data_IF_095610005942
#
_entry.id   IF_095610005942
#
_cell.length_a   1.000
_cell.length_b   1.000
_cell.length_c   1.000
_cell.angle_alpha   90.00
_cell.angle_beta   90.00
_cell.angle_gamma   90.00
#
_symmetry.space_group_name_H-M   'P 1'
#
loop_
_entity.id
_entity.type
_entity.pdbx_description
1 polymer ?
#
# COMPACT_ATOMS: atom_id res chain seq x y z
N UNK A 1 -4.56 -44.77 -9.85
CA UNK A 1 -4.12 -43.37 -9.95
C UNK A 1 -4.05 -42.65 -8.43
N UNK A 2 -3.08 -42.48 -8.34
CA UNK A 2 -2.65 -41.62 -6.77
C UNK A 2 -3.21 -40.36 -6.76
N UNK A 3 -4.45 -40.12 -5.86
CA UNK A 3 -4.33 -38.77 -5.68
C UNK A 3 -4.09 -38.63 -4.03
N UNK A 4 -2.31 -38.21 -4.10
CA UNK A 4 -1.88 -37.82 -3.27
C UNK A 4 -2.80 -36.33 -2.72
N UNK A 5 -3.88 -36.56 -1.57
CA UNK A 5 -4.29 -35.60 -0.88
C UNK A 5 -2.96 -35.41 0.22
N UNK A 6 -1.81 -34.78 0.27
CA UNK A 6 -1.24 -34.15 0.98
C UNK A 6 -1.70 -32.78 1.47
N UNK A 7 -3.03 -32.71 2.25
CA UNK A 7 -3.79 -31.96 3.04
C UNK A 7 -2.89 -31.51 4.01
N UNK A 8 -2.41 -30.47 4.14
CA UNK A 8 -1.87 -29.90 5.19
C UNK A 8 -2.41 -30.00 6.49
N UNK A 9 -2.27 -30.77 7.41
CA UNK A 9 -3.16 -30.86 8.85
C UNK A 9 -2.47 -29.27 10.01
N UNK A 10 -3.05 -29.83 10.57
CA UNK A 10 -2.74 -28.73 11.62
C UNK A 10 -0.86 -28.38 11.85
N UNK A 11 -0.03 -27.34 11.39
CA UNK A 11 1.09 -27.78 11.46
C UNK A 11 1.44 -27.28 12.54
N UNK A 12 2.55 -28.11 13.14
CA UNK A 12 2.79 -28.55 14.58
C UNK A 12 3.91 -27.63 14.75
N UNK A 13 3.58 -26.75 15.39
CA UNK A 13 4.59 -25.14 15.86
C UNK A 13 5.83 -26.15 16.39
N UNK A 14 5.71 -27.22 16.95
CA UNK A 14 7.37 -27.76 17.46
C UNK A 14 8.46 -28.88 16.86
N UNK A 15 7.49 -28.81 15.59
CA UNK A 15 8.33 -29.72 14.39
C UNK A 15 10.20 -29.21 14.74
N UNK A 16 11.12 -29.94 14.76
CA UNK A 16 12.53 -29.89 14.72
C UNK A 16 12.71 -29.32 13.66
N UNK A 17 12.10 -29.24 12.51
CA UNK A 17 12.30 -28.92 11.12
C UNK A 17 11.84 -27.48 10.69
N UNK A 18 11.41 -27.09 11.40
CA UNK A 18 10.45 -25.49 11.26
C UNK A 18 11.87 -24.60 11.99
N UNK A 19 12.29 -25.16 13.30
CA UNK A 19 12.92 -24.28 14.04
C UNK A 19 14.86 -24.50 12.92
N UNK A 20 14.68 -25.50 12.63
CA UNK A 20 15.82 -25.13 11.88
C UNK A 20 16.06 -24.67 10.66
N UNK A 21 14.81 -24.59 9.86
CA UNK A 21 14.34 -23.50 9.11
C UNK A 21 14.75 -21.97 9.60
N UNK A 22 14.30 -21.83 10.56
CA UNK A 22 13.89 -20.36 11.15
C UNK A 22 15.57 -20.04 11.79
N UNK A 23 16.48 -21.59 11.78
CA UNK A 23 18.10 -21.03 12.62
C UNK A 23 18.76 -20.65 11.26
N UNK A 24 18.17 -21.11 10.10
CA UNK A 24 19.08 -21.43 8.82
C UNK A 24 18.60 -19.92 7.81
N UNK A 25 17.60 -19.29 8.32
CA UNK A 25 17.55 -18.25 7.58
C UNK A 25 17.53 -17.13 8.49
N UNK A 26 17.45 -17.32 9.74
CA UNK A 26 18.91 -15.84 10.17
C UNK A 26 20.23 -16.02 9.96
N UNK A 27 20.48 -17.58 10.15
CA UNK A 27 22.10 -17.44 9.79
C UNK A 27 22.04 -16.22 8.56
N UNK A 28 21.47 -16.70 7.51
CA UNK A 28 21.38 -16.44 5.97
C UNK A 28 21.15 -14.46 5.74
N UNK A 29 20.25 -13.95 6.85
CA UNK A 29 19.89 -12.80 6.81
C UNK A 29 20.93 -12.47 7.52
N UNK A 30 21.89 -12.11 8.73
CA UNK A 30 23.24 -12.22 9.05
C UNK A 30 24.09 -11.92 8.62
N UNK A 31 24.60 -12.93 7.24
CA UNK A 31 25.26 -13.10 6.78
C UNK A 31 24.99 -12.12 5.42
N UNK A 32 23.44 -11.87 5.00
CA UNK A 32 23.50 -10.21 3.92
C UNK A 32 23.46 -9.41 4.50
N UNK A 33 22.67 -8.99 5.81
CA UNK A 33 22.77 -7.86 6.04
C UNK A 33 23.25 -7.18 7.54
N UNK A 34 24.48 -8.31 8.19
CA UNK A 34 24.87 -7.88 9.38
C UNK A 34 23.95 -7.64 10.49
N UNK A 35 24.42 -8.20 11.71
CA UNK A 35 24.10 -8.37 12.89
C UNK A 35 23.42 -7.09 13.73
N UNK A 36 23.77 -5.97 13.43
CA UNK A 36 23.36 -4.82 13.84
C UNK A 36 22.01 -4.36 13.33
N UNK A 37 22.41 -4.31 11.62
CA UNK A 37 20.83 -3.90 11.03
C UNK A 37 19.88 -5.01 11.39
N UNK A 38 20.21 -6.31 11.40
CA UNK A 38 19.06 -7.34 11.78
C UNK A 38 18.67 -7.37 13.33
N UNK A 39 19.77 -6.73 14.06
CA UNK A 39 18.72 -6.31 15.66
C UNK A 39 17.82 -4.85 15.32
N UNK A 40 18.67 -3.60 14.39
CA UNK A 40 17.69 -2.52 14.49
C UNK A 40 16.28 -2.96 13.72
N UNK A 41 16.23 -3.53 12.34
CA UNK A 41 15.14 -4.24 12.03
C UNK A 41 13.48 -4.70 13.12
N UNK A 42 14.56 -5.97 13.71
CA UNK A 42 13.74 -6.30 14.64
C UNK A 42 13.56 -5.66 15.54
N UNK A 43 14.10 -4.89 15.81
CA UNK A 43 13.37 -3.56 17.31
C UNK A 43 12.08 -2.78 17.00
N UNK A 44 12.99 -2.28 15.31
CA UNK A 44 11.57 -1.30 14.46
C UNK A 44 10.76 -2.12 14.31
N UNK A 45 10.14 -3.60 13.69
CA UNK A 45 9.48 -4.32 13.16
C UNK A 45 8.54 -5.56 14.59
N UNK A 46 9.28 -5.17 15.19
CA UNK A 46 8.86 -6.47 16.56
C UNK A 46 8.78 -7.84 16.10
N UNK A 47 9.28 -7.80 14.59
CA UNK A 47 9.22 -9.44 14.38
C UNK A 47 10.71 -9.53 13.28
N UNK A 48 10.73 -10.86 13.27
CA UNK A 48 12.62 -11.33 12.24
C UNK A 48 11.60 -11.85 11.38
N UNK A 49 11.03 -10.65 10.36
CA UNK A 49 11.13 -11.13 9.16
C UNK A 49 11.95 -11.41 8.02
N UNK A 50 12.11 -12.98 7.92
CA UNK A 50 13.03 -13.75 7.02
C UNK A 50 12.24 -13.63 5.67
N UNK A 51 12.23 -12.47 5.40
CA UNK A 51 10.88 -12.29 4.09
C UNK A 51 11.59 -12.74 2.58
N UNK A 52 12.97 -13.07 2.58
CA UNK A 52 13.30 -13.53 1.53
C UNK A 52 14.19 -14.77 1.08
N UNK A 53 14.08 -15.42 2.66
CA UNK A 53 14.62 -16.45 3.22
C UNK A 53 13.76 -17.79 3.11
N UNK A 54 12.41 -17.34 3.88
CA UNK A 54 11.45 -18.42 3.76
C UNK A 54 9.81 -18.24 2.68
N UNK A 55 10.61 -17.02 2.35
CA UNK A 55 8.62 -16.93 1.50
C UNK A 55 9.02 -17.35 0.20
N UNK A 56 7.76 -18.35 -0.76
CA UNK A 56 8.10 -18.13 -1.95
C UNK A 56 7.85 -17.01 -3.12
N UNK A 57 8.24 -16.38 -3.85
CA UNK A 57 8.40 -14.95 -4.48
C UNK A 57 7.36 -15.56 -5.40
N UNK A 58 6.05 -14.72 -5.16
CA UNK A 58 4.86 -14.89 -6.09
C UNK A 58 4.81 -13.79 -6.78
N UNK A 59 5.49 -12.82 -7.08
CA UNK A 59 5.75 -12.00 -7.93
C UNK A 59 6.13 -10.32 -7.91
N UNK A 60 6.54 -9.37 -8.60
CA UNK A 60 6.82 -8.60 -8.73
C UNK A 60 5.80 -7.34 -9.34
N UNK A 61 6.21 -5.98 -8.56
CA UNK A 61 4.50 -5.21 -9.23
C UNK A 61 5.37 -3.95 -9.60
N UNK A 62 4.65 -3.32 -10.47
CA UNK A 62 5.56 -2.08 -11.49
C UNK A 62 6.28 -1.00 -10.96
N UNK A 63 6.06 -1.28 -8.95
CA UNK A 63 6.84 -0.33 -8.20
C UNK A 63 8.38 -1.40 -7.82
N UNK A 64 8.34 -2.43 -8.25
CA UNK A 64 9.49 -2.97 -7.62
C UNK A 64 9.23 -3.47 -6.58
N UNK A 65 7.91 -3.86 -5.91
CA UNK A 65 8.03 -4.50 -4.51
C UNK A 65 7.40 -5.67 -4.95
N UNK A 66 8.33 -6.79 -4.20
CA UNK A 66 8.61 -8.07 -4.13
C UNK A 66 7.47 -9.05 -3.02
N UNK A 67 6.44 -9.64 -3.76
CA UNK A 67 5.23 -10.42 -2.98
C UNK A 67 5.45 -11.70 -2.47
N UNK A 68 5.65 -11.84 -1.28
CA UNK A 68 5.74 -13.13 -1.02
C UNK A 68 5.06 -14.54 0.01
N UNK A 69 4.53 -15.43 -0.21
CA UNK A 69 3.94 -16.49 0.90
C UNK A 69 4.53 -17.33 0.91
N UNK A 70 4.22 -17.94 2.35
CA UNK A 70 4.60 -18.38 2.98
C UNK A 70 3.62 -19.81 4.28
N UNK A 71 2.76 -20.65 3.51
CA UNK A 71 1.78 -21.56 3.92
C UNK A 71 1.82 -21.69 5.71
N UNK A 72 3.66 -22.37 5.26
CA UNK A 72 4.19 -22.73 6.52
C UNK A 72 4.36 -21.75 7.55
N UNK A 73 4.21 -20.43 7.55
CA UNK A 73 4.47 -19.28 8.48
C UNK A 73 3.64 -19.02 9.54
N UNK A 74 2.64 -19.85 9.34
CA UNK A 74 1.32 -19.47 10.49
C UNK A 74 1.81 -19.48 11.68
N UNK A 75 2.96 -20.00 12.00
CA UNK A 75 3.62 -20.04 13.58
C UNK A 75 4.92 -18.97 13.39
N UNK A 76 4.29 -17.88 13.80
CA UNK A 76 5.33 -16.65 14.75
C UNK A 76 5.34 -16.86 16.12
N UNK A 77 6.59 -17.23 15.85
CA UNK A 77 7.21 -16.88 17.48
C UNK A 77 7.14 -18.24 17.79
N UNK A 78 7.99 -19.40 18.06
CA UNK A 78 8.76 -20.09 18.88
C UNK A 78 10.16 -19.77 19.15
N UNK A 79 10.55 -19.04 18.82
CA UNK A 79 12.20 -17.94 19.45
C UNK A 79 11.94 -17.05 20.59
N UNK A 80 10.70 -16.27 21.01
CA UNK A 80 10.77 -15.07 22.09
C UNK A 80 10.37 -15.77 23.11
N UNK A 81 9.68 -16.91 23.49
CA UNK A 81 9.58 -16.80 25.18
C UNK A 81 10.64 -16.85 25.90
N UNK A 82 12.62 -17.17 25.71
CA UNK A 82 13.04 -17.51 26.54
C UNK A 82 13.54 -16.06 27.33
N UNK A 83 13.92 -15.10 26.48
CA UNK A 83 14.35 -13.69 27.02
C UNK A 83 12.85 -13.37 27.76
N UNK A 84 11.45 -13.64 27.63
CA UNK A 84 10.62 -12.97 28.56
C UNK A 84 9.75 -13.67 29.53
N UNK A 85 10.62 -14.74 29.92
CA UNK A 85 10.32 -15.80 30.60
C UNK A 85 10.55 -15.66 32.24
N UNK A 86 11.58 -14.19 32.62
CA UNK A 86 12.21 -14.06 33.60
C UNK A 86 11.33 -13.62 34.78
N UNK A 87 10.30 -12.69 34.01
CA UNK A 87 9.40 -11.42 34.68
C UNK A 87 7.33 -11.65 34.89
N UNK A 88 6.83 -12.22 33.87
CA UNK A 88 5.93 -12.45 33.82
C UNK A 88 5.23 -14.06 33.03
N UNK A 89 4.12 -13.88 34.61
CA UNK A 89 3.61 -15.37 34.92
C UNK A 89 2.98 -16.12 33.20
N UNK A 90 2.79 -17.21 33.63
CA UNK A 90 2.02 -18.19 32.39
C UNK A 90 0.96 -18.35 31.86
N UNK A 91 0.06 -17.58 31.82
CA UNK A 91 -0.71 -17.96 30.68
C UNK A 91 -0.69 -17.77 29.14
N UNK A 92 -0.01 -18.71 28.54
CA UNK A 92 0.22 -18.94 27.00
C UNK A 92 -0.53 -18.99 26.09
N UNK A 93 -1.35 -18.46 25.80
CA UNK A 93 -2.42 -18.36 24.70
C UNK A 93 -1.70 -18.77 23.43
N UNK A 94 -1.57 -19.61 22.67
CA UNK A 94 -1.08 -20.21 21.55
C UNK A 94 -1.85 -19.75 20.62
N UNK A 95 -1.85 -18.61 20.60
CA UNK A 95 -2.88 -17.71 18.96
C UNK A 95 -1.91 -18.57 18.06
N UNK A 96 -3.01 -19.21 17.47
CA UNK A 96 -2.38 -19.34 15.71
C UNK A 96 -3.00 -18.67 14.67
N UNK A 97 -2.00 -17.63 14.23
CA UNK A 97 -1.67 -15.97 14.12
C UNK A 97 -2.03 -16.97 12.49
N UNK A 98 -3.44 -16.51 12.18
CA UNK A 98 -3.63 -16.70 10.97
C UNK A 98 -3.25 -15.62 10.14
N UNK A 99 -3.06 -15.17 8.85
CA UNK A 99 -3.22 -14.07 7.95
C UNK A 99 -1.55 -13.63 7.86
N UNK A 100 -0.92 -13.88 8.60
CA UNK A 100 0.62 -13.58 8.39
C UNK A 100 1.39 -14.58 7.42
N UNK A 101 1.09 -15.02 6.30
CA UNK A 101 1.91 -15.86 5.13
C UNK A 101 1.68 -15.39 4.74
N UNK A 102 1.54 -14.11 4.08
CA UNK A 102 1.78 -13.66 2.64
C UNK A 102 2.22 -11.91 3.36
N UNK A 103 3.12 -11.57 2.65
CA UNK A 103 4.26 -10.02 3.77
C UNK A 103 4.54 -9.83 1.95
N UNK A 104 4.91 -7.85 2.16
CA UNK A 104 5.70 -7.37 0.66
C UNK A 104 6.62 -6.63 0.90
N UNK A 105 7.77 -6.89 0.67
CA UNK A 105 9.00 -5.87 0.70
C UNK A 105 9.10 -5.30 -0.27
N UNK A 106 9.00 -4.10 0.26
CA UNK A 106 8.71 -2.55 -0.78
C UNK A 106 10.51 -2.41 -1.52
N UNK A 107 10.21 -2.20 -2.74
CA UNK A 107 11.37 -1.29 -3.33
C UNK A 107 12.37 -0.57 -2.94
N UNK A 108 11.30 0.35 -2.18
CA UNK A 108 12.21 1.67 -1.64
C UNK A 108 12.62 1.02 -0.09
N UNK A 109 14.10 1.32 0.02
CA UNK A 109 14.74 0.48 0.95
C UNK A 109 14.70 1.81 2.07
N UNK A 110 14.32 2.96 2.33
CA UNK A 110 13.57 3.81 3.45
C UNK A 110 12.44 2.93 3.89
N UNK A 111 12.29 2.25 5.19
CA UNK A 111 11.26 1.72 5.47
C UNK A 111 9.61 3.03 5.78
N UNK A 112 10.39 4.12 6.34
CA UNK A 112 9.74 5.11 6.27
C UNK A 112 9.41 5.69 5.25
N UNK A 113 9.55 5.84 4.14
CA UNK A 113 8.95 6.00 2.86
C UNK A 113 7.71 4.95 2.46
N UNK A 114 8.37 3.53 2.97
CA UNK A 114 7.59 2.49 2.77
C UNK A 114 5.96 2.34 2.76
N UNK A 115 4.98 2.84 1.91
CA UNK A 115 3.60 3.08 2.08
C UNK A 115 2.60 2.21 1.81
N UNK A 116 1.47 1.75 2.73
CA UNK A 116 0.34 0.98 2.02
C UNK A 116 -0.34 1.27 0.97
N UNK A 117 0.06 3.16 0.78
CA UNK A 117 -0.73 3.19 -0.60
C UNK A 117 0.28 3.02 -1.81
N UNK A 118 1.10 2.83 -2.06
CA UNK A 118 2.10 2.31 -2.96
C UNK A 118 1.93 0.79 -3.58
N UNK A 119 0.87 -0.29 -2.95
CA UNK A 119 0.25 -1.30 -3.31
C UNK A 119 -0.55 -1.24 -4.15
N UNK A 120 -0.47 -1.61 -5.64
CA UNK A 120 -1.59 -1.62 -6.65
C UNK A 120 -2.90 -2.50 -6.29
N UNK A 121 -3.98 -1.94 -6.89
CA UNK A 121 -5.20 -2.30 -7.03
C UNK A 121 -5.20 -3.98 -6.76
N UNK A 122 -4.02 -4.65 -7.72
CA UNK A 122 -4.50 -6.50 -8.49
C UNK A 122 -3.77 -6.85 -7.06
N UNK A 123 -2.65 -6.56 -6.71
CA UNK A 123 -2.15 -6.78 -5.39
C UNK A 123 -2.81 -6.73 -3.98
N UNK A 124 -3.63 -5.42 -3.56
CA UNK A 124 -4.25 -5.39 -2.59
C UNK A 124 -5.37 -6.37 -2.11
N UNK A 125 -5.86 -6.85 -3.07
CA UNK A 125 -6.99 -7.82 -2.90
C UNK A 125 -5.99 -9.38 -2.66
N UNK A 126 -5.01 -9.81 -2.93
CA UNK A 126 -4.05 -10.90 -2.63
C UNK A 126 -3.43 -10.40 -1.22
N UNK A 127 -3.29 -9.71 -0.95
CA UNK A 127 -2.30 -9.30 0.10
C UNK A 127 -3.32 -9.21 1.74
N UNK A 128 -4.79 -9.18 1.68
CA UNK A 128 -5.35 -8.74 2.34
C UNK A 128 -6.52 -10.17 2.49
N UNK A 129 -5.76 -11.04 1.95
CA UNK A 129 -6.67 -12.39 1.47
C UNK A 129 -7.92 -12.09 1.21
N UNK A 130 -8.20 -10.93 0.60
CA UNK A 130 -9.67 -10.71 -0.55
C UNK A 130 -10.02 -12.05 -1.61
N UNK A 131 -8.85 -12.12 -2.35
CA UNK A 131 -8.67 -12.80 -3.22
C UNK A 131 -7.38 -13.22 -3.14
N UNK A 132 -7.56 -14.90 -3.75
CA UNK A 132 -6.61 -16.23 -3.88
C UNK A 132 -5.97 -15.79 -4.84
N UNK A 133 -6.00 -15.25 -6.23
CA UNK A 133 -5.21 -14.92 -7.28
C UNK A 133 -4.16 -14.24 -7.26
N UNK A 134 -3.54 -13.39 -7.94
CA UNK A 134 -2.02 -13.27 -7.71
C UNK A 134 -2.42 -11.84 -9.60
N UNK A 135 -2.37 -10.69 -9.89
CA UNK A 135 -2.72 -10.12 -10.86
C UNK A 135 -2.32 -10.75 -11.94
N UNK A 136 -1.41 -11.49 -12.25
CA UNK A 136 -0.44 -12.07 -13.03
C UNK A 136 -1.15 -14.07 -13.73
N UNK A 137 -2.45 -14.22 -12.91
CA UNK A 137 -2.79 -15.56 -13.06
C UNK A 137 -3.84 -15.25 -14.04
N UNK A 138 -3.66 -16.02 -14.69
CA UNK A 138 -5.09 -16.38 -15.63
C UNK A 138 -6.69 -16.11 -15.47
N UNK A 139 -6.90 -15.97 -14.11
CA UNK A 139 -8.08 -16.48 -13.53
C UNK A 139 -8.65 -15.03 -12.65
N UNK A 140 -7.57 -14.29 -12.80
CA UNK A 140 -7.27 -12.72 -11.94
C UNK A 140 -8.01 -11.98 -12.93
N UNK A 141 -8.70 -11.18 -11.91
CA UNK A 141 -9.68 -10.19 -12.48
C UNK A 141 -9.07 -8.74 -13.54
N UNK A 142 -8.99 -8.73 -14.66
CA UNK A 142 -8.12 -7.44 -15.62
C UNK A 142 -8.92 -6.30 -15.58
N UNK A 143 -8.25 -5.00 -15.31
CA UNK A 143 -8.49 -3.96 -14.86
C UNK A 143 -9.29 -3.46 -16.45
N UNK A 144 -10.79 -2.86 -16.57
CA UNK A 144 -11.55 -2.06 -17.56
C UNK A 144 -10.77 -1.25 -18.01
N UNK A 145 -10.99 -1.06 -19.55
CA UNK A 145 -9.92 0.17 -19.96
C UNK A 145 -9.91 1.89 -19.18
N UNK A 146 -11.34 2.06 -18.96
CA UNK A 146 -11.22 3.06 -18.03
C UNK A 146 -10.51 3.13 -16.97
N UNK A 147 -9.96 1.97 -16.41
CA UNK A 147 -9.14 2.83 -15.32
C UNK A 147 -7.94 3.18 -15.20
N UNK A 148 -7.39 3.98 -14.11
CA UNK A 148 -6.36 4.72 -14.43
C UNK A 148 -5.16 3.88 -13.63
N UNK A 149 -3.83 4.25 -14.28
CA UNK A 149 -2.52 3.77 -13.66
C UNK A 149 -2.51 4.07 -12.14
N UNK A 150 -1.90 2.86 -11.51
CA UNK A 150 -1.98 3.00 -9.72
C UNK A 150 -0.93 4.45 -9.67
N UNK A 151 -1.20 5.07 -9.01
CA UNK A 151 -0.79 6.03 -8.32
C UNK A 151 -0.78 6.10 -6.85
N UNK A 152 0.62 6.02 -6.36
CA UNK A 152 0.99 6.46 -4.81
C UNK A 152 -0.01 6.82 -3.84
N UNK A 153 -0.42 7.18 -2.82
CA UNK A 153 -0.33 8.46 -2.00
C UNK A 153 0.40 9.87 -1.70
N UNK A 154 0.64 10.85 -2.29
CA UNK A 154 1.27 11.99 -2.32
C UNK A 154 0.81 12.82 -1.04
N UNK A 155 0.01 11.85 -0.22
CA UNK A 155 -0.87 13.52 1.22
C UNK A 155 0.95 13.80 1.64
N UNK A 156 0.54 14.54 1.77
CA UNK A 156 1.75 15.69 2.57
C UNK A 156 2.86 15.86 1.71
N UNK A 157 2.83 15.65 0.56
CA UNK A 157 3.98 16.53 -0.59
C UNK A 157 3.37 17.07 -1.44
N UNK A 158 4.23 18.06 -2.35
CA UNK A 158 4.14 19.13 -3.06
C UNK A 158 2.65 18.59 -4.07
N UNK A 159 2.92 17.02 -4.39
CA UNK A 159 2.04 16.48 -5.70
C UNK A 159 0.95 15.96 -4.83
N UNK A 160 0.44 16.56 -3.62
CA UNK A 160 -1.18 15.82 -3.30
C UNK A 160 -2.22 16.67 -3.96
N UNK A 161 -3.37 16.02 -3.35
CA UNK A 161 -4.43 16.21 -4.55
C UNK A 161 -4.90 17.57 -3.88
N UNK A 162 -5.18 18.50 -4.84
CA UNK A 162 -5.47 19.89 -4.67
C UNK A 162 -7.15 20.31 -5.41
N UNK A 163 -7.94 20.21 -4.70
CA UNK A 163 -9.50 20.32 -5.22
C UNK A 163 -9.55 21.53 -5.93
N UNK A 164 -10.59 22.04 -7.17
CA UNK A 164 -10.71 22.68 -7.78
C UNK A 164 -10.64 24.26 -6.72
N UNK A 165 -11.35 24.19 -6.05
CA UNK A 165 -11.75 24.80 -5.04
C UNK A 165 -10.94 25.38 -3.98
N UNK A 166 -9.87 24.17 -3.60
CA UNK A 166 -8.49 24.99 -2.10
C UNK A 166 -7.98 25.97 -2.62
N UNK A 167 -8.34 27.08 -1.76
CA UNK A 167 -7.68 28.32 -2.01
C UNK A 167 -8.38 29.39 -2.69
N UNK A 168 -9.07 28.64 -3.91
CA UNK A 168 -9.52 29.86 -4.99
C UNK A 168 -10.68 30.39 -4.49
N UNK A 169 -10.56 31.93 -4.01
CA UNK A 169 -10.98 32.81 -3.58
C UNK A 169 -11.95 33.14 -4.65
N UNK A 170 -11.86 32.38 -6.07
CA UNK A 170 -12.47 32.95 -7.34
C UNK A 170 -13.92 32.44 -6.84
N UNK A 171 -14.81 33.15 -6.40
CA UNK A 171 -16.07 33.15 -6.13
C UNK A 171 -16.64 32.97 -7.79
N UNK A 172 -16.98 31.99 -7.87
CA UNK A 172 -18.23 31.19 -8.88
C UNK A 172 -19.20 31.62 -8.36
N UNK A 173 -19.65 33.34 -8.31
CA UNK A 173 -20.77 34.08 -8.08
C UNK A 173 -21.67 33.08 -8.86
N UNK A 174 -22.76 32.76 -8.76
CA UNK A 174 -23.80 32.70 -9.69
C UNK A 174 -24.71 33.73 -10.01
N UNK A 175 -24.39 34.78 -9.33
CA UNK A 175 -24.88 36.51 -9.58
C UNK A 175 -23.74 37.88 -10.07
N UNK A 176 -23.91 37.79 -10.84
CA UNK A 176 -22.65 39.48 -11.41
C UNK A 176 -22.60 40.12 -9.67
N UNK A 177 -21.63 40.37 -9.42
CA UNK A 177 -21.97 41.62 -7.84
C UNK A 177 -21.48 42.70 -9.01
N UNK A 178 -22.81 43.92 -8.21
CA UNK A 178 -22.84 44.89 -8.62
C UNK A 178 -20.94 46.01 -8.54
N UNK A 179 -20.66 46.51 -9.99
CA UNK A 179 -19.41 47.26 -10.14
C UNK A 179 -19.76 48.52 -10.18
N UNK A 180 -19.40 49.81 -9.44
CA UNK A 180 -19.61 50.48 -9.21
C UNK A 180 -19.42 51.79 -10.34
N UNK A 181 -18.39 51.19 -10.68
CA UNK A 181 -17.88 52.24 -12.15
C UNK A 181 -18.10 51.10 -13.42
N UNK A 182 -18.82 50.38 -13.70
CA UNK A 182 -19.11 49.63 -14.78
C UNK A 182 -19.69 50.92 -15.76
N UNK A 183 -19.03 50.98 -16.90
CA UNK A 183 -19.36 51.64 -18.10
C UNK A 183 -21.00 51.43 -18.91
N UNK A 184 -21.62 51.95 -18.95
CA UNK A 184 -22.72 51.49 -19.33
C UNK A 184 -22.78 50.59 -21.05
N UNK A 185 -23.02 49.31 -21.12
CA UNK A 185 -23.04 48.92 -22.04
C UNK A 185 -24.19 49.33 -23.05
N UNK A 186 -23.67 50.59 -24.08
CA UNK A 186 -24.80 50.65 -25.20
C UNK A 186 -24.94 49.68 -26.03
N UNK A 187 -26.06 49.22 -26.39
CA UNK A 187 -26.14 48.49 -27.20
C UNK A 187 -26.13 49.33 -28.60
N UNK A 188 -25.49 48.24 -29.57
CA UNK A 188 -25.64 48.51 -31.08
C UNK A 188 -26.24 49.66 -31.53
N UNK A 189 -27.82 49.11 -31.37
CA UNK A 189 -28.53 50.25 -31.83
C UNK A 189 -28.69 51.29 -31.13
N UNK A 190 -28.37 52.09 -29.91
CA UNK A 190 -28.32 53.00 -29.28
C UNK A 190 -26.66 54.08 -29.42
N UNK A 191 -26.28 52.87 -29.63
CA UNK A 191 -24.50 53.75 -30.36
C UNK A 191 -24.98 54.48 -31.73
N UNK A 192 -25.63 53.90 -32.68
CA UNK A 192 -26.03 53.97 -33.79
C UNK A 192 -27.85 55.02 -33.73
N UNK A 193 -27.82 55.04 -32.71
CA UNK A 193 -29.30 56.17 -32.37
C UNK A 193 -28.35 57.58 -32.29
N UNK A 194 -27.25 57.55 -31.40
CA UNK A 194 -26.78 58.37 -30.94
C UNK A 194 -25.97 59.09 -32.05
N UNK A 195 -24.73 58.05 -32.86
CA UNK A 195 -24.09 58.96 -34.13
C UNK A 195 -25.18 59.51 -34.94
N UNK A 196 -26.05 58.86 -35.36
CA UNK A 196 -27.25 59.55 -36.21
C UNK A 196 -27.54 60.92 -35.69
N UNK A 197 -27.73 61.44 -34.49
CA UNK A 197 -28.18 62.16 -34.17
C UNK A 197 -26.97 63.80 -33.97
N UNK A 198 -25.52 63.00 -33.94
CA UNK A 198 -24.29 64.24 -34.19
C UNK A 198 -24.43 64.28 -35.65
N UNK A 199 -24.76 63.56 -36.72
CA UNK A 199 -24.37 64.04 -37.65
C UNK A 199 -25.36 65.11 -38.45
N UNK A 200 -26.51 65.92 -37.70
CA UNK A 200 -27.58 66.50 -38.30
C UNK A 200 -27.22 68.24 -37.49
N UNK A 201 -26.36 68.09 -36.97
CA UNK A 201 -25.58 69.60 -36.63
C UNK A 201 -24.67 70.49 -37.39
#
# INVERSE_FOLDING_TARGET
>A
MNNGNDGTGPQNNNDKRHILLNLRALKNRIKAVGVWQTILDFNQSSEINFGETLGTLRGVDEFGNRYYENLDNQFGLFFFYFLKFVIFNPFFFSQHKTGRHRWINYAERRRELSHAGTIPPGWWGWIHFSNSHIPADEGALKPPRWVLLHQENFTGSDKRYVPSNYGRHRANLKYEPWQPNRPKQITAQEYRALNASSDNK
#
